data_IF_214239595991
#
_entry.id   IF_214239595991
#
_cell.length_a   1.000
_cell.length_b   1.000
_cell.length_c   1.000
_cell.angle_alpha   90.00
_cell.angle_beta   90.00
_cell.angle_gamma   90.00
#
_symmetry.space_group_name_H-M   'P 1'
#
loop_
_entity.id
_entity.type
_entity.pdbx_description
1 polymer ?
#
# COMPACT_ATOMS: atom_id res chain seq x y z
N UNK A 1 7.03 0.09 -28.20
CA UNK A 1 7.69 -0.23 -26.83
C UNK A 1 8.94 0.01 -27.79
N UNK A 2 9.81 0.67 -27.44
CA UNK A 2 11.54 1.37 -27.50
C UNK A 2 12.42 -0.52 -27.46
N UNK A 3 12.36 -1.14 -28.19
CA UNK A 3 12.53 -2.57 -28.05
C UNK A 3 14.21 -2.78 -27.56
N UNK A 4 14.90 -1.64 -27.98
CA UNK A 4 16.72 -1.62 -27.77
C UNK A 4 16.66 -1.03 -26.43
N UNK A 5 17.60 -2.36 -26.16
CA UNK A 5 18.78 -2.11 -24.69
C UNK A 5 19.98 -1.37 -25.38
N UNK A 6 20.67 -0.67 -24.28
CA UNK A 6 22.33 0.02 -24.30
C UNK A 6 22.93 -0.83 -25.45
N UNK A 7 23.32 -2.15 -24.96
CA UNK A 7 23.97 -3.64 -25.39
C UNK A 7 23.10 -3.72 -26.86
N UNK A 8 22.41 -3.40 -27.18
CA UNK A 8 21.94 -3.60 -28.74
C UNK A 8 20.94 -4.86 -29.18
N UNK A 9 20.45 -5.25 -27.51
CA UNK A 9 19.54 -6.52 -27.73
C UNK A 9 18.33 -5.72 -27.59
N UNK A 10 17.52 -6.52 -28.83
CA UNK A 10 16.11 -6.52 -29.01
C UNK A 10 15.18 -7.22 -27.64
N UNK A 11 14.72 -6.44 -26.98
CA UNK A 11 13.63 -6.86 -25.67
C UNK A 11 12.91 -7.76 -26.35
N UNK A 12 12.29 -9.13 -27.48
CA UNK A 12 11.88 -9.50 -28.27
C UNK A 12 11.15 -10.78 -27.86
N UNK A 13 10.64 -10.80 -26.58
CA UNK A 13 10.01 -11.52 -25.79
C UNK A 13 9.15 -11.26 -24.24
N UNK A 14 9.07 -9.81 -24.45
CA UNK A 14 8.19 -9.04 -23.18
C UNK A 14 7.40 -8.93 -24.01
N UNK A 15 6.28 -9.04 -23.26
CA UNK A 15 4.71 -8.23 -23.40
C UNK A 15 3.60 -7.65 -21.96
N UNK A 16 3.02 -6.92 -22.21
CA UNK A 16 2.24 -6.58 -20.80
C UNK A 16 0.69 -7.32 -20.85
N UNK A 17 0.94 -7.81 -20.04
CA UNK A 17 -0.68 -8.64 -19.60
C UNK A 17 -1.42 -8.25 -18.11
N UNK A 18 -2.30 -8.68 -17.28
CA UNK A 18 -2.79 -8.34 -16.35
C UNK A 18 -2.27 -8.48 -15.20
N UNK A 19 -1.66 -8.06 -14.70
CA UNK A 19 -0.84 -8.61 -12.82
C UNK A 19 -1.54 -9.92 -12.33
N UNK A 20 -0.51 -10.74 -11.56
CA UNK A 20 -1.40 -11.82 -10.98
C UNK A 20 -1.74 -11.54 -9.80
N UNK A 21 -1.98 -10.17 -9.16
CA UNK A 21 -2.04 -10.12 -7.59
C UNK A 21 -3.28 -9.82 -7.37
N UNK A 22 -3.74 -8.36 -8.17
CA UNK A 22 -4.99 -7.74 -8.11
C UNK A 22 -6.04 -8.52 -8.73
N UNK A 23 -7.48 -7.93 -8.70
CA UNK A 23 -8.35 -8.48 -9.47
C UNK A 23 -8.72 -7.65 -10.70
N UNK A 24 -8.27 -6.19 -10.72
CA UNK A 24 -8.38 -4.70 -11.21
C UNK A 24 -7.62 -5.13 -13.05
N UNK A 25 -7.65 -3.80 -13.76
CA UNK A 25 -6.75 -3.87 -14.58
C UNK A 25 -5.76 -3.39 -14.79
N UNK A 26 -4.58 -3.75 -13.92
CA UNK A 26 -3.67 -3.45 -13.91
C UNK A 26 -2.59 -4.39 -13.97
N UNK A 27 -1.53 -3.71 -15.22
CA UNK A 27 -0.68 -4.43 -16.14
C UNK A 27 0.58 -4.89 -15.12
N UNK A 28 1.28 -5.59 -15.71
CA UNK A 28 2.68 -6.31 -15.32
C UNK A 28 3.05 -6.38 -16.34
N UNK A 29 4.71 -6.99 -16.67
CA UNK A 29 5.43 -7.45 -18.00
C UNK A 29 5.42 -8.91 -17.92
N UNK A 30 5.21 -10.08 -18.95
CA UNK A 30 5.66 -11.10 -19.35
C UNK A 30 6.19 -11.21 -20.14
N UNK A 31 7.39 -12.64 -19.42
CA UNK A 31 8.52 -12.92 -20.90
C UNK A 31 7.98 -14.61 -20.85
N UNK A 32 7.95 -14.34 -22.34
CA UNK A 32 7.20 -15.69 -22.90
C UNK A 32 8.83 -16.34 -23.90
N UNK A 33 9.37 -17.08 -23.77
CA UNK A 33 10.39 -17.49 -24.87
C UNK A 33 9.78 -18.70 -25.26
N UNK A 34 9.94 -18.89 -26.82
CA UNK A 34 9.75 -19.89 -27.46
C UNK A 34 10.69 -21.31 -27.75
N UNK A 35 10.57 -22.36 -27.34
CA UNK A 35 12.07 -23.10 -27.75
C UNK A 35 11.07 -24.39 -28.61
N UNK A 36 12.02 -24.50 -29.49
CA UNK A 36 11.78 -25.72 -30.83
C UNK A 36 12.10 -27.01 -30.49
N UNK A 37 11.59 -27.80 -29.12
CA UNK A 37 12.22 -28.94 -28.47
C UNK A 37 11.83 -30.54 -29.59
N UNK A 38 12.06 -31.02 -30.10
CA UNK A 38 12.08 -32.56 -30.38
C UNK A 38 11.49 -32.65 -29.28
N UNK A 39 10.55 -33.60 -29.22
CA UNK A 39 9.72 -34.18 -27.90
C UNK A 39 11.06 -35.48 -27.37
N UNK A 40 10.80 -35.09 -26.05
CA UNK A 40 11.77 -35.37 -25.03
C UNK A 40 13.11 -35.25 -24.79
N UNK A 41 13.40 -33.88 -25.34
CA UNK A 41 14.40 -33.20 -24.64
C UNK A 41 14.04 -31.79 -23.56
N UNK A 42 14.82 -32.51 -22.56
CA UNK A 42 14.53 -31.46 -20.61
C UNK A 42 14.92 -30.10 -21.25
N UNK A 43 14.95 -29.02 -20.57
CA UNK A 43 14.79 -28.01 -20.21
C UNK A 43 16.36 -28.00 -20.06
N UNK A 44 17.74 -27.82 -20.60
CA UNK A 44 18.98 -27.81 -20.17
C UNK A 44 19.30 -27.00 -18.84
N UNK A 45 19.56 -26.70 -18.20
CA UNK A 45 20.24 -25.96 -17.21
C UNK A 45 20.74 -24.29 -17.78
N UNK A 46 21.19 -24.27 -18.86
CA UNK A 46 21.60 -23.04 -19.51
C UNK A 46 20.38 -22.33 -19.83
N UNK A 47 19.87 -23.01 -20.26
CA UNK A 47 18.34 -22.21 -20.74
C UNK A 47 17.63 -21.21 -19.80
N UNK A 48 17.71 -21.97 -18.58
CA UNK A 48 16.96 -21.80 -17.19
C UNK A 48 17.37 -20.57 -16.91
N UNK A 49 18.75 -20.48 -16.76
CA UNK A 49 19.79 -19.75 -16.33
C UNK A 49 19.65 -18.23 -17.35
N UNK A 50 19.64 -18.56 -18.54
CA UNK A 50 19.31 -17.57 -19.52
C UNK A 50 17.88 -16.40 -19.05
N UNK A 51 16.67 -17.26 -18.78
CA UNK A 51 15.87 -16.69 -18.40
C UNK A 51 15.88 -16.10 -17.27
N UNK A 52 16.49 -16.40 -16.27
CA UNK A 52 16.48 -15.83 -15.29
C UNK A 52 17.34 -14.45 -15.55
N UNK A 53 18.58 -14.59 -16.34
CA UNK A 53 19.44 -13.39 -16.64
C UNK A 53 18.21 -12.60 -17.58
N UNK A 54 17.40 -12.82 -18.07
CA UNK A 54 16.30 -12.18 -19.03
C UNK A 54 15.54 -11.13 -17.94
N UNK A 55 14.99 -12.06 -17.25
CA UNK A 55 14.11 -11.49 -15.52
C UNK A 55 14.48 -10.33 -15.34
N UNK A 56 16.12 -11.02 -14.62
CA UNK A 56 16.84 -9.17 -14.08
C UNK A 56 17.18 -8.38 -15.17
N UNK A 57 17.56 -8.27 -16.02
CA UNK A 57 17.81 -7.34 -17.20
C UNK A 57 16.41 -6.71 -17.27
N UNK A 58 15.09 -7.41 -17.00
CA UNK A 58 13.92 -6.41 -17.09
C UNK A 58 13.71 -5.22 -16.10
N UNK A 59 14.34 -6.48 -15.07
CA UNK A 59 13.65 -5.45 -13.63
C UNK A 59 14.57 -4.45 -13.99
N UNK A 60 16.23 -4.52 -13.92
CA UNK A 60 16.66 -3.22 -14.17
C UNK A 60 16.53 -2.22 -14.86
N UNK A 61 16.44 -2.42 -16.40
CA UNK A 61 15.49 -1.72 -17.29
C UNK A 61 14.74 -1.08 -17.07
N UNK A 62 13.41 -1.50 -16.19
CA UNK A 62 12.32 -0.64 -15.74
C UNK A 62 12.92 0.12 -14.22
N UNK A 63 13.66 -0.29 -13.60
CA UNK A 63 14.32 0.75 -12.22
C UNK A 63 15.05 2.31 -13.08
N UNK A 64 16.42 1.37 -14.73
CA UNK A 64 16.92 2.69 -14.89
C UNK A 64 16.01 4.01 -15.31
N UNK A 65 14.52 3.37 -16.27
CA UNK A 65 13.71 4.18 -16.95
C UNK A 65 13.01 5.36 -15.67
N UNK A 66 13.09 4.98 -14.34
CA UNK A 66 12.33 5.72 -13.32
C UNK A 66 13.69 6.66 -12.76
N UNK A 67 14.61 6.06 -12.34
CA UNK A 67 16.05 6.79 -12.07
C UNK A 67 16.50 7.71 -12.67
N UNK A 68 16.05 7.75 -13.73
CA UNK A 68 16.15 8.80 -15.41
C UNK A 68 14.63 10.06 -14.71
N UNK A 69 13.95 9.86 -13.74
CA UNK A 69 12.67 10.83 -14.03
C UNK A 69 11.80 10.36 -15.33
N UNK A 70 11.56 9.40 -16.29
CA UNK A 70 11.04 8.76 -17.29
C UNK A 70 9.74 8.20 -16.94
N UNK A 71 8.97 7.80 -17.85
CA UNK A 71 7.92 6.34 -17.51
C UNK A 71 8.22 5.46 -18.55
N UNK A 72 8.04 4.33 -18.50
CA UNK A 72 8.09 3.49 -19.93
C UNK A 72 6.93 3.65 -20.33
N UNK A 73 6.68 3.33 -21.78
CA UNK A 73 5.67 3.57 -22.93
C UNK A 73 4.52 2.89 -22.59
N UNK A 74 4.82 1.48 -22.00
CA UNK A 74 4.07 0.65 -21.41
C UNK A 74 3.28 1.13 -20.15
N UNK A 75 3.07 2.27 -19.22
CA UNK A 75 3.03 2.67 -18.02
C UNK A 75 3.76 1.51 -17.13
N UNK A 76 3.43 0.57 -17.30
CA UNK A 76 4.36 -0.28 -16.10
C UNK A 76 5.37 0.29 -15.23
N UNK A 77 5.43 0.00 -13.70
CA UNK A 77 5.88 0.07 -12.51
C UNK A 77 5.69 -1.14 -11.86
N UNK A 78 7.41 -2.08 -12.15
CA UNK A 78 8.01 -2.91 -11.37
C UNK A 78 7.94 -2.95 -9.49
N UNK A 79 8.69 -1.70 -9.47
CA UNK A 79 8.85 -1.28 -8.18
C UNK A 79 8.28 -0.24 -7.07
N UNK A 80 7.62 -0.78 -6.13
CA UNK A 80 6.88 0.11 -5.15
C UNK A 80 7.31 0.84 -4.38
N UNK A 81 7.07 2.32 -4.34
CA UNK A 81 7.82 3.12 -3.40
C UNK A 81 8.12 2.86 -1.77
N UNK A 82 7.05 2.76 -1.40
CA UNK A 82 6.54 2.83 -0.04
C UNK A 82 6.86 1.10 0.88
N UNK A 83 6.96 0.09 -0.37
CA UNK A 83 7.79 -1.09 0.23
C UNK A 83 8.74 -1.51 -0.40
N UNK A 84 9.03 -0.76 -1.11
CA UNK A 84 10.34 -1.28 -1.75
C UNK A 84 10.20 -2.55 -2.85
N UNK A 85 8.96 -3.11 -2.71
CA UNK A 85 8.51 -4.52 -3.13
C UNK A 85 8.57 -4.25 -4.53
N UNK A 86 8.39 -5.10 -5.33
CA UNK A 86 8.58 -6.01 -7.09
C UNK A 86 7.37 -6.52 -7.31
N UNK A 87 6.13 -5.74 -7.83
CA UNK A 87 5.72 -6.99 -8.80
C UNK A 87 6.07 -8.09 -8.96
N UNK A 88 5.42 -9.39 -9.33
CA UNK A 88 5.70 -10.62 -9.83
C UNK A 88 5.50 -10.21 -11.27
N UNK A 89 6.69 -11.00 -11.75
CA UNK A 89 6.95 -10.92 -13.32
C UNK A 89 7.13 -12.46 -13.74
N UNK A 90 5.79 -12.82 -14.51
CA UNK A 90 5.58 -14.18 -15.29
C UNK A 90 6.63 -14.36 -16.72
N UNK A 91 7.62 -15.60 -16.08
CA UNK A 91 8.21 -15.68 -17.35
C UNK A 91 8.14 -17.48 -17.61
N UNK A 92 7.76 -17.50 -18.47
CA UNK A 92 7.75 -19.34 -19.34
C UNK A 92 8.63 -19.22 -20.42
N UNK A 93 8.19 -20.70 -20.64
CA UNK A 93 8.80 -21.32 -21.60
C UNK A 93 7.88 -22.32 -22.47
N UNK A 94 7.32 -21.86 -24.04
CA UNK A 94 6.55 -22.66 -24.68
C UNK A 94 7.07 -23.50 -25.54
N UNK A 95 7.06 -24.71 -25.30
CA UNK A 95 7.39 -25.89 -25.95
C UNK A 95 6.69 -26.11 -27.20
N UNK A 96 6.70 -26.48 -28.92
CA UNK A 96 6.14 -26.39 -29.28
C UNK A 96 6.56 -28.52 -29.34
N UNK A 97 5.09 -28.73 -28.84
CA UNK A 97 4.56 -31.19 -29.32
C UNK A 97 4.03 -31.20 -30.73
N UNK A 98 4.27 -32.17 -31.12
CA UNK A 98 2.99 -32.61 -32.30
C UNK A 98 2.49 -33.57 -31.53
N UNK A 99 1.17 -33.87 -31.86
CA UNK A 99 0.19 -34.60 -31.46
C UNK A 99 0.25 -35.77 -32.57
N UNK A 100 0.02 -37.01 -31.70
CA UNK A 100 0.29 -38.51 -32.59
C UNK A 100 -0.80 -38.55 -33.64
N UNK A 101 -2.04 -37.64 -33.47
CA UNK A 101 -3.40 -37.97 -34.06
C UNK A 101 -3.00 -36.67 -35.13
N UNK A 102 -1.79 -36.03 -34.95
CA UNK A 102 -1.73 -34.68 -36.20
C UNK A 102 -3.00 -33.48 -36.30
N UNK A 103 -3.58 -33.67 -35.29
CA UNK A 103 -4.68 -32.92 -34.77
C UNK A 103 -4.32 -31.16 -35.36
N UNK A 104 -5.25 -30.27 -36.21
CA UNK A 104 -5.14 -29.27 -36.72
C UNK A 104 -6.33 -28.12 -36.08
N UNK A 105 -7.13 -28.92 -35.22
CA UNK A 105 -8.15 -27.94 -34.42
C UNK A 105 -7.96 -27.68 -32.69
N UNK A 106 -7.19 -28.88 -32.05
CA UNK A 106 -6.67 -28.57 -30.82
C UNK A 106 -5.49 -28.05 -30.49
N UNK A 107 -5.38 -26.70 -29.58
CA UNK A 107 -4.30 -26.28 -29.37
C UNK A 107 -3.39 -27.04 -28.08
N UNK A 108 -3.87 -27.24 -28.01
CA UNK A 108 -3.21 -29.13 -26.71
C UNK A 108 -2.29 -28.55 -26.25
N UNK A 109 -2.89 -27.05 -25.80
CA UNK A 109 -1.93 -25.77 -24.24
C UNK A 109 -1.61 -26.58 -22.94
N UNK A 110 -0.68 -27.16 -22.76
CA UNK A 110 -1.00 -27.42 -21.34
C UNK A 110 0.45 -27.63 -20.29
N UNK A 111 0.07 -27.36 -19.40
CA UNK A 111 1.61 -27.05 -18.50
C UNK A 111 2.40 -28.72 -19.06
N UNK A 112 4.08 -28.82 -18.82
CA UNK A 112 4.21 -29.63 -19.67
C UNK A 112 4.36 -30.85 -18.69
N UNK A 113 4.21 -32.04 -19.31
CA UNK A 113 4.55 -33.21 -18.51
C UNK A 113 6.11 -33.54 -18.09
N UNK A 114 6.79 -32.85 -18.12
CA UNK A 114 8.11 -32.77 -18.18
C UNK A 114 8.90 -32.96 -16.38
N UNK A 115 9.72 -33.84 -15.75
CA UNK A 115 10.14 -33.46 -14.79
C UNK A 115 10.46 -31.72 -14.59
N UNK A 116 10.29 -31.23 -13.40
CA UNK A 116 11.04 -29.81 -13.27
C UNK A 116 10.36 -28.73 -13.99
N UNK A 117 8.33 -28.75 -14.64
CA UNK A 117 7.96 -28.16 -15.30
C UNK A 117 7.98 -26.54 -14.76
N UNK A 118 8.35 -26.48 -13.66
CA UNK A 118 8.14 -25.00 -12.52
C UNK A 118 9.85 -24.97 -11.88
N UNK A 119 10.18 -23.31 -12.08
CA UNK A 119 11.61 -23.50 -11.07
C UNK A 119 10.88 -21.98 -10.58
N UNK A 120 11.82 -22.31 -9.50
CA UNK A 120 11.52 -21.07 -8.32
C UNK A 120 13.15 -20.34 -8.29
N UNK A 121 13.54 -19.12 -8.31
CA UNK A 121 15.04 -19.03 -8.08
C UNK A 121 14.31 -17.63 -7.30
N UNK A 122 15.36 -18.11 -5.62
CA UNK A 122 15.76 -16.91 -4.57
C UNK A 122 16.94 -16.18 -3.92
N UNK A 123 16.67 -15.77 -3.69
CA UNK A 123 18.21 -14.94 -2.65
C UNK A 123 17.62 -15.21 -1.49
N UNK A 124 16.52 -14.37 -0.79
CA UNK A 124 16.14 -14.53 0.59
C UNK A 124 15.14 -15.73 0.38
N UNK A 125 14.98 -16.29 1.17
CA UNK A 125 13.48 -16.62 1.46
C UNK A 125 12.19 -15.96 2.19
N UNK A 126 10.96 -16.38 2.01
CA UNK A 126 10.12 -15.64 2.94
C UNK A 126 9.75 -14.70 2.12
N UNK A 127 10.44 -14.36 1.10
CA UNK A 127 10.23 -12.74 -0.11
C UNK A 127 9.65 -12.82 -1.05
N UNK A 128 8.51 -12.97 -1.52
CA UNK A 128 7.84 -12.99 -2.55
C UNK A 128 8.08 -12.08 -3.85
N UNK A 129 8.18 -10.77 -2.84
CA UNK A 129 7.75 -9.57 -3.77
C UNK A 129 9.42 -8.98 -3.88
N UNK A 130 10.54 -9.57 -4.00
CA UNK A 130 11.86 -9.67 -4.35
C UNK A 130 12.58 -9.06 -5.35
N UNK A 131 12.67 -8.55 -5.88
CA UNK A 131 13.47 -8.27 -7.40
C UNK A 131 14.15 -9.73 -7.99
N UNK A 132 15.41 -9.85 -6.48
CA UNK A 132 15.82 -11.88 -6.88
C UNK A 132 14.60 -12.63 -6.83
N UNK A 133 13.07 -12.54 -6.22
CA UNK A 133 12.48 -13.69 -6.56
C UNK A 133 12.29 -14.43 -8.09
N UNK A 134 12.85 -15.12 -8.92
CA UNK A 134 12.49 -15.20 -9.65
C UNK A 134 11.48 -16.42 -10.05
N UNK A 135 10.62 -16.49 -11.12
CA UNK A 135 9.79 -17.92 -11.41
C UNK A 135 9.81 -18.17 -12.71
N UNK A 136 10.00 -19.25 -13.25
CA UNK A 136 9.93 -19.93 -14.21
C UNK A 136 8.77 -20.78 -15.18
N UNK A 137 8.25 -20.69 -15.75
CA UNK A 137 7.06 -21.78 -16.07
C UNK A 137 7.31 -22.52 -17.38
N UNK A 138 6.77 -23.90 -17.32
CA UNK A 138 7.26 -24.73 -18.82
C UNK A 138 6.14 -25.24 -19.19
N UNK A 139 5.25 -24.42 -20.83
CA UNK A 139 4.24 -25.28 -21.19
C UNK A 139 4.86 -26.01 -22.38
N UNK A 140 3.94 -27.05 -22.99
CA UNK A 140 3.57 -27.50 -24.43
C UNK A 140 2.79 -27.35 -24.99
N UNK A 141 2.79 -26.72 -26.08
CA UNK A 141 1.68 -26.53 -26.91
C UNK A 141 1.67 -27.21 -28.57
N UNK A 142 0.48 -27.75 -29.22
CA UNK A 142 0.32 -28.03 -30.26
C UNK A 142 1.00 -27.34 -31.10
N UNK A 143 2.03 -27.83 -31.84
CA UNK A 143 2.34 -26.98 -33.41
C UNK A 143 1.68 -26.98 -34.62
N UNK A 144 0.71 -27.89 -34.80
CA UNK A 144 0.36 -28.16 -36.03
C UNK A 144 -0.90 -26.95 -35.96
N UNK A 145 -1.42 -26.90 -34.64
CA UNK A 145 -2.43 -25.81 -34.18
C UNK A 145 -1.94 -24.50 -34.36
N UNK A 146 -0.41 -24.22 -33.69
CA UNK A 146 -0.29 -22.73 -33.86
C UNK A 146 0.14 -22.55 -35.24
N UNK A 147 0.86 -23.23 -36.29
CA UNK A 147 0.94 -23.50 -37.59
C UNK A 147 -0.34 -23.36 -37.96
N UNK A 148 -1.98 -24.05 -38.04
CA UNK A 148 -2.96 -23.95 -38.78
C UNK A 148 -3.14 -22.27 -38.44
N UNK A 149 -3.11 -21.97 -37.01
CA UNK A 149 -3.93 -20.51 -36.57
C UNK A 149 -2.76 -19.15 -37.11
N UNK A 150 -2.05 -19.45 -37.43
CA UNK A 150 -0.99 -18.52 -38.01
C UNK A 150 -1.03 -18.44 -39.54
N UNK A 151 -0.96 -19.19 -40.37
CA UNK A 151 -1.58 -19.42 -41.89
C UNK A 151 -2.66 -19.01 -42.52
N UNK A 152 -3.63 -19.12 -41.51
CA UNK A 152 -4.96 -18.01 -41.61
C UNK A 152 -4.83 -16.74 -42.08
N UNK A 153 -5.67 -15.83 -42.45
CA UNK A 153 -5.58 -14.53 -41.73
C UNK A 153 -6.24 -13.90 -41.37
N UNK A 154 -6.81 -14.71 -40.14
CA UNK A 154 -8.01 -14.18 -39.65
C UNK A 154 -7.13 -13.53 -37.80
N UNK A 155 -7.50 -12.26 -37.70
CA UNK A 155 -6.63 -12.09 -36.67
C UNK A 155 -7.26 -11.97 -35.53
N UNK A 156 -8.79 -11.79 -35.04
CA UNK A 156 -9.92 -12.26 -34.54
C UNK A 156 -9.36 -13.50 -33.91
N UNK A 157 -9.14 -14.66 -34.44
CA UNK A 157 -9.25 -15.81 -34.26
C UNK A 157 -7.44 -15.98 -33.19
N UNK A 158 -6.63 -15.30 -33.59
CA UNK A 158 -5.29 -15.09 -33.36
C UNK A 158 -5.49 -14.44 -32.01
N UNK A 159 -6.31 -13.53 -31.46
CA UNK A 159 -6.63 -12.53 -30.77
C UNK A 159 -7.21 -13.07 -29.59
N UNK A 160 -8.16 -13.99 -29.82
CA UNK A 160 -9.22 -15.09 -29.05
C UNK A 160 -8.22 -15.73 -28.24
N UNK A 161 -7.55 -16.80 -29.35
CA UNK A 161 -6.75 -17.66 -28.31
C UNK A 161 -5.58 -16.78 -27.76
N UNK A 162 -4.86 -16.13 -27.99
CA UNK A 162 -4.02 -15.17 -26.88
C UNK A 162 -5.13 -15.02 -25.99
N UNK A 163 -5.76 -14.53 -25.70
CA UNK A 163 -6.40 -14.18 -24.34
C UNK A 163 -7.03 -15.27 -24.05
N UNK A 164 -7.04 -16.33 -24.21
CA UNK A 164 -7.29 -17.72 -23.92
C UNK A 164 -6.25 -17.96 -22.96
N UNK A 165 -4.99 -17.65 -23.80
CA UNK A 165 -3.23 -18.60 -23.33
C UNK A 165 -3.55 -18.04 -22.30
N UNK A 166 -3.01 -15.83 -22.36
CA UNK A 166 -2.80 -15.68 -20.81
C UNK A 166 -3.98 -15.42 -19.64
N UNK A 167 -4.93 -15.75 -20.17
CA UNK A 167 -6.32 -16.57 -19.01
C UNK A 167 -5.58 -17.69 -17.83
N UNK A 168 -5.39 -18.50 -19.02
CA UNK A 168 -4.80 -19.58 -18.86
C UNK A 168 -3.77 -19.77 -17.76
N UNK A 169 -2.89 -18.96 -18.16
CA UNK A 169 -1.05 -18.84 -17.65
C UNK A 169 -1.60 -17.88 -16.33
N UNK A 170 -2.03 -16.78 -16.51
CA UNK A 170 -2.47 -16.20 -14.95
C UNK A 170 -3.30 -16.92 -14.27
N UNK A 171 -3.98 -17.84 -13.97
CA UNK A 171 -5.01 -18.48 -13.16
C UNK A 171 -3.96 -19.84 -12.49
N UNK A 172 -3.32 -20.09 -13.56
CA UNK A 172 -2.47 -21.43 -13.44
C UNK A 172 -1.30 -20.91 -12.30
N UNK A 173 -0.51 -19.95 -12.71
CA UNK A 173 0.19 -19.23 -12.30
C UNK A 173 0.10 -18.80 -10.47
N UNK A 174 -1.30 -18.58 -10.44
CA UNK A 174 -1.89 -17.85 -9.15
C UNK A 174 -2.66 -19.15 -8.07
N UNK A 175 -2.36 -19.72 -9.20
CA UNK A 175 -2.95 -21.20 -8.31
C UNK A 175 -1.76 -21.81 -7.74
N UNK A 176 -0.70 -22.01 -8.48
CA UNK A 176 0.61 -22.64 -7.28
C UNK A 176 1.20 -21.21 -7.04
N UNK A 177 1.42 -20.26 -7.14
CA UNK A 177 1.61 -19.20 -6.19
C UNK A 177 0.99 -19.07 -4.53
N UNK A 178 0.20 -19.55 -3.95
CA UNK A 178 -1.33 -19.73 -3.75
C UNK A 178 -0.58 -21.19 -2.75
N UNK A 179 -0.23 -22.29 -3.70
CA UNK A 179 0.18 -23.59 -2.91
C UNK A 179 1.61 -23.30 -2.11
N UNK A 180 2.62 -22.35 -1.98
CA UNK A 180 3.80 -22.14 -1.76
C UNK A 180 3.87 -21.07 -0.69
N UNK A 181 2.43 -19.82 -1.18
CA UNK A 181 2.06 -18.82 -0.12
C UNK A 181 1.47 -18.31 0.42
N UNK A 182 0.80 -18.21 1.39
CA UNK A 182 -0.09 -17.36 1.79
C UNK A 182 -0.37 -16.03 2.03
N UNK A 183 -1.45 -15.73 1.39
CA UNK A 183 -1.59 -14.47 1.14
C UNK A 183 -2.61 -13.30 1.63
N UNK A 184 -2.22 -12.35 1.98
CA UNK A 184 -3.12 -11.37 2.80
C UNK A 184 -3.59 -9.79 2.22
N UNK A 185 -4.75 -9.39 2.29
CA UNK A 185 -5.12 -8.13 2.13
C UNK A 185 -4.37 -7.32 3.26
N UNK A 186 -4.25 -6.32 3.36
CA UNK A 186 -3.65 -4.97 5.06
C UNK A 186 -4.12 -3.87 4.48
N UNK A 187 -5.12 -3.40 5.36
CA UNK A 187 -5.66 -1.98 5.56
C UNK A 187 -5.16 -0.97 6.53
N UNK A 188 -4.54 -0.15 6.68
CA UNK A 188 -3.98 0.15 7.77
C UNK A 188 -4.97 1.02 8.73
N UNK A 189 -5.52 0.63 10.01
CA UNK A 189 -6.42 1.12 10.85
C UNK A 189 -6.57 2.59 11.06
N UNK A 190 -7.76 3.32 11.36
CA UNK A 190 -8.09 4.35 10.81
C UNK A 190 -7.07 5.88 11.44
N UNK A 191 -6.34 5.22 12.96
CA UNK A 191 -5.20 6.40 13.57
C UNK A 191 -4.02 6.04 13.18
N UNK A 192 -3.47 5.11 12.27
CA UNK A 192 -2.58 4.26 11.61
C UNK A 192 -2.13 5.22 10.42
N UNK A 193 -0.66 5.89 10.43
CA UNK A 193 -0.31 6.38 9.39
C UNK A 193 0.30 4.58 8.83
N UNK A 194 -0.36 4.30 7.75
CA UNK A 194 0.83 3.19 7.22
C UNK A 194 1.65 3.07 6.50
N UNK A 195 1.72 3.90 5.29
CA UNK A 195 3.24 4.18 5.08
C UNK A 195 4.70 4.50 5.91
N UNK A 196 4.08 4.93 7.30
CA UNK A 196 5.12 5.47 7.90
C UNK A 196 5.50 4.33 8.61
N UNK A 197 4.45 3.44 8.99
CA UNK A 197 4.40 2.15 9.80
C UNK A 197 5.27 1.04 9.03
N UNK A 198 5.32 1.12 7.35
CA UNK A 198 5.53 0.12 6.63
C UNK A 198 7.32 0.75 6.64
N UNK A 199 7.72 2.24 6.34
CA UNK A 199 9.29 2.31 6.72
C UNK A 199 9.60 2.04 8.01
N UNK A 200 8.81 2.42 9.21
CA UNK A 200 9.64 1.88 10.42
C UNK A 200 10.02 0.50 10.51
N UNK A 201 9.21 -0.54 9.83
CA UNK A 201 8.80 -1.83 10.37
C UNK A 201 9.79 -2.67 8.88
N UNK A 202 10.44 -1.38 8.11
CA UNK A 202 11.01 -2.21 6.65
C UNK A 202 11.54 -3.25 6.46
N UNK A 203 12.78 -3.52 7.26
CA UNK A 203 13.44 -5.09 7.61
C UNK A 203 12.66 -6.10 7.89
N UNK A 204 11.49 -6.01 8.21
CA UNK A 204 10.76 -7.29 8.73
C UNK A 204 9.87 -7.34 7.77
N UNK A 205 9.48 -6.22 6.95
CA UNK A 205 8.59 -6.31 5.71
C UNK A 205 9.13 -6.36 4.33
N UNK A 206 10.67 -5.86 4.23
CA UNK A 206 10.86 -5.53 2.72
C UNK A 206 10.95 -7.08 1.83
N UNK A 207 10.16 -7.10 0.65
CA UNK A 207 10.10 -8.04 0.02
C UNK A 207 8.78 -9.32 0.21
N UNK A 208 8.23 -8.68 1.26
CA UNK A 208 7.00 -9.32 1.70
C UNK A 208 5.90 -8.82 1.10
N UNK A 209 6.05 -7.11 1.28
CA UNK A 209 4.45 -6.63 1.39
C UNK A 209 4.74 -5.97 -0.17
N UNK A 210 3.22 -5.50 -0.94
CA UNK A 210 3.49 -5.16 -2.35
C UNK A 210 2.24 -3.86 -2.59
N UNK A 211 1.95 -3.11 -3.03
CA UNK A 211 0.53 -1.92 -2.95
C UNK A 211 0.42 -2.47 -4.45
N UNK A 212 -0.36 -3.43 -4.97
CA UNK A 212 -1.10 -3.88 -6.33
C UNK A 212 -2.48 -2.79 -6.54
N UNK A 213 -2.86 -2.63 -5.42
CA UNK A 213 -4.06 -2.09 -5.91
C UNK A 213 -4.34 -0.98 -6.47
N UNK A 214 -5.41 -0.40 -6.99
CA UNK A 214 -5.91 0.99 -7.28
C UNK A 214 -5.68 1.98 -6.25
N UNK A 215 -6.45 1.36 -4.59
CA UNK A 215 -6.36 1.99 -3.53
C UNK A 215 -4.87 1.91 -2.84
N UNK A 216 -4.29 3.13 -3.06
CA UNK A 216 -2.40 2.67 -2.49
C UNK A 216 -2.47 2.62 -1.28
N UNK A 217 -3.71 2.79 -0.67
CA UNK A 217 -3.83 2.52 1.03
C UNK A 217 -3.96 1.34 1.32
N UNK A 218 -4.48 0.11 0.58
CA UNK A 218 -4.16 -1.28 0.36
C UNK A 218 -2.97 -2.44 0.33
N UNK A 219 -2.57 -2.76 1.02
CA UNK A 219 -1.25 -3.84 0.69
C UNK A 219 -1.90 -4.96 0.77
N UNK A 220 -0.49 -5.82 -0.53
CA UNK A 220 -1.13 -7.22 -0.39
C UNK A 220 0.45 -7.81 0.26
N UNK A 221 0.38 -8.86 1.58
CA UNK A 221 1.36 -9.39 1.98
C UNK A 221 1.42 -10.69 1.44
N UNK A 222 2.27 -11.50 1.73
CA UNK A 222 2.81 -12.47 0.81
C UNK A 222 3.96 -13.36 1.99
N UNK A 223 3.02 -14.79 2.64
CA UNK A 223 4.24 -15.45 3.56
C UNK A 223 4.60 -16.94 3.44
N UNK A 224 5.45 -16.74 3.10
CA UNK A 224 5.72 -18.94 2.53
C UNK A 224 5.84 -19.57 3.44
N UNK A 225 5.11 -20.88 2.89
CA UNK A 225 4.13 -21.42 3.51
C UNK A 225 5.05 -22.85 3.64
N UNK A 226 6.57 -22.63 3.97
CA UNK A 226 7.24 -24.06 4.57
C UNK A 226 7.17 -23.83 5.91
N UNK A 227 7.40 -25.07 6.56
CA UNK A 227 7.28 -25.43 7.36
C UNK A 227 7.99 -24.67 8.51
N UNK A 228 10.15 -23.96 8.30
CA UNK A 228 10.69 -23.25 9.10
C UNK A 228 10.13 -21.57 9.20
N UNK A 229 9.39 -21.25 8.31
CA UNK A 229 8.73 -20.15 8.31
C UNK A 229 7.51 -19.57 9.42
N UNK A 230 6.68 -20.77 9.35
CA UNK A 230 5.00 -21.32 10.40
C UNK A 230 5.30 -19.93 11.61
N UNK A 231 6.11 -19.86 12.43
CA UNK A 231 6.17 -19.30 13.59
C UNK A 231 6.85 -17.90 13.81
N UNK A 232 7.75 -17.38 12.66
CA UNK A 232 7.96 -16.27 12.46
C UNK A 232 6.98 -15.70 11.70
N UNK A 233 6.12 -16.28 11.11
CA UNK A 233 4.92 -15.36 9.75
C UNK A 233 3.65 -15.19 10.86
N UNK A 234 3.47 -15.88 11.80
CA UNK A 234 2.65 -16.02 12.91
C UNK A 234 3.28 -14.37 13.61
N UNK A 235 4.09 -14.59 14.35
CA UNK A 235 4.67 -13.36 14.96
C UNK A 235 4.64 -11.98 14.35
N UNK A 236 4.81 -12.37 13.30
CA UNK A 236 4.74 -11.06 11.91
C UNK A 236 3.09 -10.40 11.83
N UNK A 237 2.13 -11.39 11.80
CA UNK A 237 1.12 -11.21 11.23
C UNK A 237 0.50 -10.42 12.78
N UNK A 238 0.99 -10.86 13.68
CA UNK A 238 0.39 -10.35 15.33
C UNK A 238 0.53 -8.92 15.45
N UNK A 239 2.01 -9.16 15.08
CA UNK A 239 2.70 -7.44 15.02
C UNK A 239 2.00 -6.41 14.01
N UNK A 240 1.78 -7.37 12.64
CA UNK A 240 0.98 -6.07 11.73
C UNK A 240 -0.15 -5.96 12.03
N UNK A 241 -1.01 -6.79 12.76
CA UNK A 241 -2.73 -6.92 13.43
C UNK A 241 -2.57 -5.54 14.81
N UNK A 242 -1.41 -5.23 14.89
CA UNK A 242 -1.71 -3.76 16.31
C UNK A 242 -2.06 -2.97 15.52
N UNK A 243 -0.89 -2.66 13.81
CA UNK A 243 -1.78 -1.55 13.24
C UNK A 243 -2.33 -1.41 11.91
N UNK A 244 -2.51 -2.76 11.23
CA UNK A 244 -3.26 -3.03 10.21
C UNK A 244 -4.50 -3.79 10.52
N UNK A 245 -5.42 -3.69 9.51
CA UNK A 245 -6.41 -5.32 9.10
C UNK A 245 -5.64 -5.90 8.46
N UNK A 246 -5.48 -7.38 9.02
CA UNK A 246 -4.84 -8.21 7.91
C UNK A 246 -5.89 -9.31 7.55
N UNK A 247 -5.92 -9.45 6.56
CA UNK A 247 -7.23 -10.64 6.75
C UNK A 247 -7.15 -11.74 5.28
N UNK A 248 -6.83 -13.04 5.04
CA UNK A 248 -6.43 -13.54 3.94
C UNK A 248 -6.90 -12.99 2.88
N UNK A 249 -6.43 -12.66 1.75
CA UNK A 249 -7.09 -12.65 0.24
C UNK A 249 -6.54 -13.40 -0.75
N UNK A 250 -7.36 -14.19 -1.28
CA UNK A 250 -6.94 -15.06 -2.39
C UNK A 250 -6.00 -13.78 -3.66
N UNK A 251 -5.38 -14.75 -4.62
CA UNK A 251 -4.57 -13.74 -5.85
C UNK A 251 -6.36 -13.77 -6.55
N UNK A 252 -6.17 -12.16 -7.30
CA UNK A 252 -7.32 -12.26 -7.78
C UNK A 252 -8.77 -12.00 -7.27
N UNK A 253 -8.57 -11.66 -5.81
CA UNK A 253 -9.93 -11.33 -5.03
C UNK A 253 -9.58 -10.18 -5.07
N UNK A 254 -11.29 -9.54 -4.91
CA UNK A 254 -10.83 -8.32 -4.51
C UNK A 254 -10.77 -7.53 -3.26
N UNK A 255 -9.62 -7.51 -2.67
CA UNK A 255 -9.42 -7.21 -1.22
C UNK A 255 -10.92 -6.19 -0.51
N UNK A 256 -11.18 -5.51 -1.37
CA UNK A 256 -12.36 -4.88 0.01
C UNK A 256 -13.91 -5.93 0.16
N UNK A 257 -13.60 -7.47 -0.76
CA UNK A 257 -14.57 -8.15 -0.13
C UNK A 257 -14.32 -8.48 1.44
N UNK A 258 -12.91 -8.76 1.82
CA UNK A 258 -12.28 -9.51 3.07
C UNK A 258 -12.06 -8.18 4.08
N UNK A 259 -11.56 -6.94 4.11
CA UNK A 259 -11.03 -6.24 4.78
C UNK A 259 -12.28 -5.41 5.11
N UNK A 260 -12.47 -4.76 6.33
CA UNK A 260 -13.65 -3.78 6.57
C UNK A 260 -13.33 -2.60 6.03
N UNK A 261 -14.39 -1.85 5.64
CA UNK A 261 -14.71 -0.28 5.27
C UNK A 261 -14.41 0.33 5.79
N UNK A 262 -12.98 1.09 6.28
CA UNK A 262 -12.31 2.15 6.36
C UNK A 262 -12.25 3.33 5.86
N UNK A 263 -14.04 3.52 6.45
CA UNK A 263 -14.39 4.88 5.93
C UNK A 263 -13.63 6.02 6.90
N UNK A 264 -12.33 6.99 6.19
CA UNK A 264 -11.84 7.97 7.53
C UNK A 264 -13.42 8.75 7.10
N UNK A 265 -14.36 8.79 8.21
CA UNK A 265 -15.05 10.17 8.84
C UNK A 265 -14.58 11.21 8.25
N UNK A 266 -14.70 11.78 7.16
CA UNK A 266 -14.24 13.01 6.90
C UNK A 266 -15.52 14.29 6.55
N UNK A 267 -15.68 14.79 8.38
CA UNK A 267 -17.08 15.81 8.26
C UNK A 267 -16.28 16.95 7.20
N UNK A 268 -16.31 17.20 6.17
CA UNK A 268 -16.33 18.31 5.19
C UNK A 268 -17.85 18.86 5.40
N UNK A 269 -17.89 19.86 6.50
CA UNK A 269 -18.79 20.27 6.51
C UNK A 269 -18.07 22.09 6.45
N UNK A 270 -18.47 22.60 5.24
CA UNK A 270 -18.35 24.20 5.35
C UNK A 270 -19.32 25.20 5.96
N UNK A 271 -19.14 25.35 7.32
CA UNK A 271 -19.26 26.36 8.32
C UNK A 271 -18.34 26.98 8.76
N UNK A 272 -17.62 27.68 7.52
CA UNK A 272 -16.43 28.69 7.84
C UNK A 272 -16.43 29.49 9.58
N UNK A 273 -17.92 29.58 9.68
CA UNK A 273 -17.87 29.80 11.54
C UNK A 273 -17.32 29.32 12.67
N UNK A 274 -17.33 28.35 12.67
CA UNK A 274 -16.58 26.92 13.50
C UNK A 274 -15.67 27.65 14.36
N UNK A 275 -15.64 27.70 15.54
CA UNK A 275 -14.30 28.22 16.57
C UNK A 275 -13.37 26.97 17.02
N UNK A 276 -12.24 27.16 16.50
CA UNK A 276 -10.91 26.13 17.00
C UNK A 276 -10.57 26.72 17.96
N UNK A 277 -10.52 25.99 18.98
CA UNK A 277 -9.72 26.07 19.98
C UNK A 277 -8.65 25.79 20.24
N UNK A 278 -7.47 27.19 20.05
CA UNK A 278 -5.94 27.28 20.06
C UNK A 278 -5.05 27.25 21.12
N UNK A 279 -4.06 26.16 21.31
CA UNK A 279 -3.31 25.91 21.94
C UNK A 279 -1.79 25.36 21.49
N UNK A 280 -0.92 26.44 22.57
CA UNK A 280 0.28 26.33 21.83
C UNK A 280 0.72 25.11 23.09
N UNK A 281 2.45 24.59 22.25
CA UNK A 281 2.77 23.52 22.52
C UNK A 281 3.95 23.52 22.04
N UNK A 282 5.10 23.66 22.40
CA UNK A 282 6.74 24.00 21.87
C UNK A 282 7.33 23.01 22.03
N UNK A 283 8.27 22.46 21.24
CA UNK A 283 9.78 21.40 20.74
C UNK A 283 9.22 19.75 21.24
N UNK A 284 9.32 19.26 22.16
CA UNK A 284 9.68 18.25 22.68
C UNK A 284 8.00 18.21 23.60
N UNK A 285 7.59 19.08 24.05
CA UNK A 285 5.98 19.26 24.33
C UNK A 285 5.31 19.18 23.02
N UNK A 286 5.22 19.37 21.73
CA UNK A 286 4.56 19.49 20.83
C UNK A 286 3.93 18.33 20.54
N UNK A 287 4.83 17.52 20.03
CA UNK A 287 4.97 15.65 19.80
C UNK A 287 4.81 15.15 21.26
N UNK A 288 5.37 15.16 22.29
CA UNK A 288 4.65 15.02 23.48
C UNK A 288 2.62 14.98 23.69
N UNK A 289 2.39 16.15 23.52
CA UNK A 289 1.16 16.54 23.83
C UNK A 289 0.13 15.91 22.18
N UNK A 290 0.62 15.60 21.51
CA UNK A 290 0.07 14.88 20.23
C UNK A 290 -0.42 13.30 20.73
N UNK A 291 1.28 12.59 21.15
CA UNK A 291 0.92 11.53 21.31
C UNK A 291 -0.11 11.39 22.39
N UNK A 292 0.02 12.46 23.25
CA UNK A 292 -0.61 11.92 24.68
C UNK A 292 -2.08 12.13 24.65
N UNK A 293 -2.20 12.78 23.91
CA UNK A 293 -3.90 13.08 23.12
C UNK A 293 -4.66 12.35 22.34
N UNK A 294 -3.56 11.63 21.43
CA UNK A 294 -3.74 10.37 20.86
C UNK A 294 -4.64 9.16 21.88
N UNK A 295 -3.57 8.63 22.67
CA UNK A 295 -4.26 7.59 23.51
C UNK A 295 -5.17 8.20 24.55
N UNK A 296 -5.50 9.56 24.96
CA UNK A 296 -5.89 9.79 26.39
C UNK A 296 -7.74 9.85 25.29
N UNK A 297 -7.35 10.85 24.56
CA UNK A 297 -8.76 11.18 23.70
C UNK A 297 -9.21 12.39 24.55
N UNK A 298 -8.27 12.83 25.21
CA UNK A 298 -8.45 14.35 26.40
C UNK A 298 -7.68 15.40 26.51
N UNK A 299 -8.51 16.79 26.42
CA UNK A 299 -7.56 17.83 26.52
C UNK A 299 -8.42 18.88 27.87
N UNK A 300 -7.37 18.94 28.45
CA UNK A 300 -7.61 19.70 30.08
C UNK A 300 -7.02 21.30 29.60
N UNK A 301 -8.10 22.42 29.93
CA UNK A 301 -7.89 23.90 29.57
C UNK A 301 -7.64 24.39 30.93
N UNK A 302 -6.94 24.76 31.33
CA UNK A 302 -6.69 25.56 33.48
C UNK A 302 -7.58 26.77 33.21
N UNK A 303 -8.90 26.81 33.68
CA UNK A 303 -9.33 28.26 34.26
C UNK A 303 -8.34 28.74 35.34
N UNK A 304 -8.28 30.69 35.28
CA UNK A 304 -7.76 30.67 36.22
C UNK A 304 -9.47 31.72 36.93
N UNK A 305 -9.69 31.65 37.49
CA UNK A 305 -10.63 32.29 38.61
C UNK A 305 -10.63 33.68 38.53
N UNK A 306 -10.76 34.96 37.81
CA UNK A 306 -10.65 35.90 37.63
C UNK A 306 -12.19 36.34 37.35
N UNK A 307 -12.79 37.84 37.30
CA UNK A 307 -14.11 38.04 36.98
C UNK A 307 -14.65 37.93 35.42
N UNK A 308 -13.24 38.09 34.62
CA UNK A 308 -13.90 37.71 33.38
C UNK A 308 -14.13 36.66 32.90
N UNK A 309 -13.88 35.56 33.56
CA UNK A 309 -13.75 34.20 33.48
C UNK A 309 -14.99 33.11 33.38
N UNK A 310 -16.49 34.18 34.02
CA UNK A 310 -17.87 32.95 33.27
C UNK A 310 -17.80 33.71 31.99
N UNK A 311 -17.74 34.66 31.04
CA UNK A 311 -17.89 35.54 29.39
C UNK A 311 -16.73 34.24 28.74
N UNK A 312 -15.55 33.77 29.59
CA UNK A 312 -15.00 32.92 29.13
C UNK A 312 -15.93 31.41 28.58
N UNK A 313 -16.70 30.90 29.52
CA UNK A 313 -17.44 29.58 29.54
C UNK A 313 -18.03 29.56 28.02
N UNK A 314 -18.92 30.55 27.80
CA UNK A 314 -19.39 29.98 26.96
C UNK A 314 -19.17 30.71 25.61
N UNK A 315 -18.01 30.90 25.53
CA UNK A 315 -16.90 30.59 24.18
C UNK A 315 -16.65 29.44 23.90
N UNK A 316 -16.17 28.97 24.85
CA UNK A 316 -15.70 27.39 24.79
C UNK A 316 -16.30 26.13 24.68
N UNK A 317 -17.62 26.37 25.34
CA UNK A 317 -18.75 25.42 24.40
C UNK A 317 -18.98 25.77 23.51
N UNK A 318 -18.92 26.18 22.28
CA UNK A 318 -18.82 26.42 20.92
C UNK A 318 -17.94 26.13 20.40
N UNK A 319 -16.89 25.79 20.81
CA UNK A 319 -15.86 25.02 19.93
C UNK A 319 -15.45 23.97 19.14
N UNK A 320 -15.57 23.57 18.20
CA UNK A 320 -15.93 22.69 16.92
C UNK A 320 -14.40 21.56 17.12
N UNK A 321 -13.33 22.55 17.07
CA UNK A 321 -11.88 22.39 16.26
C UNK A 321 -10.65 22.28 17.88
N UNK A 322 -10.10 21.47 17.73
CA UNK A 322 -8.70 21.68 18.31
C UNK A 322 -7.65 21.81 17.51
N UNK A 323 -7.06 22.70 17.54
CA UNK A 323 -6.18 22.90 16.92
C UNK A 323 -4.60 23.48 18.16
N UNK A 324 -3.50 22.22 17.62
CA UNK A 324 -2.40 22.51 18.16
C UNK A 324 -1.46 22.94 17.64
N UNK A 325 -0.89 23.83 18.07
CA UNK A 325 1.04 24.23 17.49
C UNK A 325 1.82 24.67 18.22
N UNK A 326 2.98 24.79 17.14
CA UNK A 326 4.65 24.92 17.80
C UNK A 326 5.14 26.83 18.02
N UNK A 327 4.18 27.26 17.10
CA UNK A 327 4.78 28.63 17.16
C UNK A 327 5.84 28.81 15.83
N UNK A 328 5.98 27.81 15.03
CA UNK A 328 6.25 27.62 13.85
C UNK A 328 5.28 26.85 13.26
N UNK A 329 5.40 27.11 11.90
CA UNK A 329 4.37 25.95 11.18
C UNK A 329 3.76 25.02 11.20
N UNK A 330 4.30 24.15 12.48
CA UNK A 330 3.85 22.70 12.52
C UNK A 330 2.48 23.02 13.08
N UNK A 331 1.13 22.56 12.81
CA UNK A 331 -0.21 22.30 13.43
C UNK A 331 -0.81 21.35 13.26
N UNK A 332 -1.24 20.35 14.74
CA UNK A 332 -2.08 19.25 14.21
C UNK A 332 -4.07 20.17 14.36
N UNK A 333 -4.33 19.40 14.16
CA UNK A 333 -6.09 19.48 14.11
C UNK A 333 -6.78 18.41 14.33
N UNK A 334 -7.93 18.75 15.55
CA UNK A 334 -8.78 17.45 15.72
C UNK A 334 -10.24 18.07 15.78
N UNK A 335 -11.36 17.34 15.99
CA UNK A 335 -12.61 17.77 16.05
C UNK A 335 -12.98 17.16 17.41
N UNK A 336 -13.80 18.16 18.13
CA UNK A 336 -14.45 17.87 19.38
C UNK A 336 -15.81 16.63 19.31
N UNK A 337 -15.84 16.08 20.18
CA UNK A 337 -17.02 14.70 20.37
C UNK A 337 -18.22 15.51 20.44
N UNK A 338 -18.37 17.21 20.73
CA UNK A 338 -19.81 17.67 20.24
C UNK A 338 -20.63 17.80 21.74
N UNK A 339 -20.01 17.00 22.82
CA UNK A 339 -20.76 16.96 24.24
C UNK A 339 -20.32 17.84 25.21
N UNK A 340 -19.65 19.00 24.25
CA UNK A 340 -19.24 19.88 25.01
C UNK A 340 -18.11 19.85 26.15
N UNK A 341 -17.70 20.92 26.93
CA UNK A 341 -16.61 20.64 28.10
C UNK A 341 -16.87 20.57 29.49
N UNK A 342 -16.76 19.29 30.10
CA UNK A 342 -17.69 19.42 31.30
C UNK A 342 -15.83 19.97 32.47
N UNK A 343 -16.61 20.07 33.24
CA UNK A 343 -15.84 21.18 34.74
C UNK A 343 -15.38 20.19 35.45
N UNK A 344 -13.72 19.25 35.53
CA UNK A 344 -13.22 19.05 36.18
C UNK A 344 -11.89 19.47 37.63
N UNK A 345 -11.98 19.29 38.83
CA UNK A 345 -11.39 19.64 39.75
C UNK A 345 -9.69 18.71 39.82
N UNK A 346 -8.76 19.15 40.20
CA UNK A 346 -7.41 18.37 39.56
C UNK A 346 -7.64 17.10 40.02
N UNK A 347 -8.01 17.42 41.72
CA UNK A 347 -8.44 15.89 42.36
C UNK A 347 -8.96 15.10 41.36
N UNK A 348 -9.63 14.68 40.35
CA UNK A 348 -10.32 13.93 39.67
C UNK A 348 -9.79 14.03 38.37
N UNK A 349 -8.58 14.87 38.12
CA UNK A 349 -8.03 14.98 37.13
C UNK A 349 -7.51 13.80 36.47
N UNK A 350 -7.14 12.66 35.21
CA UNK A 350 -5.90 11.76 35.24
C UNK A 350 -4.59 12.41 35.02
N UNK A 351 -3.24 11.51 35.78
CA UNK A 351 -2.27 12.49 35.85
C UNK A 351 -1.57 12.57 34.01
N UNK A 352 -2.19 11.74 33.29
CA UNK A 352 -1.56 11.82 31.86
C UNK A 352 -2.38 12.82 30.74
N UNK A 353 -3.02 13.55 31.22
CA UNK A 353 -4.39 14.67 30.35
C UNK A 353 -3.39 15.46 30.39
N UNK A 354 -3.19 15.47 28.57
CA UNK A 354 -2.80 17.44 28.16
C UNK A 354 -3.22 18.41 28.69
N UNK A 355 -2.75 19.31 29.39
CA UNK A 355 -3.27 20.54 30.09
C UNK A 355 -2.74 21.59 29.38
N UNK A 356 -3.26 22.84 29.96
CA UNK A 356 -3.12 24.22 28.90
C UNK A 356 -2.08 24.56 30.01
N UNK A 357 -1.79 24.77 31.21
CA UNK A 357 -0.69 24.92 32.46
C UNK A 357 -1.48 23.72 33.24
N UNK A 358 -0.02 23.13 33.68
CA UNK A 358 0.07 22.58 35.11
C UNK A 358 -0.78 22.95 36.70
N UNK A 359 -1.16 22.35 37.19
CA UNK A 359 -1.15 22.27 38.34
C UNK A 359 -2.51 23.52 38.69
N UNK A 360 -3.14 23.72 37.64
CA UNK A 360 -4.69 24.91 37.92
C UNK A 360 -6.05 23.93 39.48
N UNK A 361 -6.76 24.65 39.65
CA UNK A 361 -7.63 24.00 40.72
C UNK A 361 -8.53 23.48 40.09
N UNK A 362 -8.75 23.65 38.74
CA UNK A 362 -10.31 23.74 38.12
C UNK A 362 -9.77 23.45 36.59
N UNK A 363 -10.18 22.52 35.90
CA UNK A 363 -10.05 22.68 34.98
C UNK A 363 -11.13 22.69 33.64
N UNK A 364 -11.15 22.79 32.46
CA UNK A 364 -12.40 22.96 31.17
C UNK A 364 -11.84 21.36 30.57
N UNK A 365 -12.29 20.40 30.95
CA UNK A 365 -11.93 18.88 29.92
C UNK A 365 -12.82 18.54 28.39
N UNK A 366 -12.29 18.66 27.39
CA UNK A 366 -12.89 18.21 26.31
C UNK A 366 -12.16 17.00 25.87
N UNK A 367 -13.31 16.35 25.08
CA UNK A 367 -12.93 14.83 24.88
C UNK A 367 -13.10 14.92 23.02
N UNK A 368 -12.03 14.88 22.41
CA UNK A 368 -11.77 14.94 20.74
C UNK A 368 -11.85 13.22 20.24
N UNK A 369 -12.41 13.91 19.25
CA UNK A 369 -12.28 12.38 17.85
C UNK A 369 -11.08 12.17 17.36
N UNK A 370 -10.09 11.45 17.83
CA UNK A 370 -8.64 11.33 17.44
C UNK A 370 -8.83 10.34 16.30
N UNK A 371 -9.70 9.70 15.89
CA UNK A 371 -10.23 8.55 14.95
C UNK A 371 -10.58 9.73 12.98
N UNK A 372 -10.55 10.93 13.66
CA UNK A 372 -11.18 11.66 12.53
C UNK A 372 -9.91 12.74 12.31
N UNK A 373 -9.83 12.66 10.46
CA UNK A 373 -9.04 13.42 10.19
C UNK A 373 -9.52 14.44 9.30
N UNK A 374 -9.19 15.98 9.96
CA UNK A 374 -10.06 16.86 9.59
C UNK A 374 -8.48 17.61 8.31
N UNK A 375 -9.06 17.86 7.73
CA UNK A 375 -8.51 18.65 5.91
C UNK A 375 -9.34 19.62 5.60
N UNK A 376 -8.55 20.86 6.01
CA UNK A 376 -8.80 22.29 5.71
C UNK A 376 -7.25 23.12 4.69
N UNK A 377 -6.56 22.00 4.03
CA UNK A 377 -5.23 22.48 3.42
C UNK A 377 -4.11 22.87 4.41
N UNK A 378 -3.90 24.21 3.48
CA UNK A 378 -2.79 24.56 4.63
C UNK A 378 -3.19 25.60 5.28
N UNK A 379 -3.06 25.94 6.54
CA UNK A 379 -3.60 26.93 7.25
C UNK A 379 -2.12 27.87 7.86
N UNK A 380 -2.66 29.03 7.91
CA UNK A 380 -1.77 30.64 8.02
C UNK A 380 -2.17 30.89 9.47
N UNK A 381 -0.94 30.17 10.43
CA UNK A 381 -1.15 30.86 11.90
C UNK A 381 -0.62 32.04 12.23
N UNK A 382 -0.52 32.69 11.69
CA UNK A 382 -0.12 34.40 11.84
C UNK A 382 -1.44 35.27 12.52
N UNK A 383 -2.36 34.95 13.00
CA UNK A 383 -3.43 35.33 13.87
C UNK A 383 -3.08 35.10 15.29
N UNK A 384 -2.38 33.76 15.61
CA UNK A 384 -1.78 33.37 16.79
C UNK A 384 -0.58 33.16 16.93
N UNK A 385 0.30 33.44 16.23
CA UNK A 385 1.85 33.48 16.16
C UNK A 385 2.30 35.51 16.78
N UNK A 386 1.70 36.09 16.40
CA UNK A 386 2.64 37.40 16.07
C UNK A 386 2.33 38.35 17.54
N UNK A 387 1.90 37.78 18.75
CA UNK A 387 2.09 38.30 20.02
C UNK A 387 2.63 37.35 20.83
N UNK A 388 3.07 37.44 21.31
CA UNK A 388 3.94 36.37 22.42
C UNK A 388 3.46 36.72 23.73
N UNK A 389 2.52 37.87 24.17
CA UNK A 389 2.08 37.28 25.73
C UNK A 389 0.81 37.11 25.63
N UNK A 390 0.07 36.74 24.24
CA UNK A 390 -1.07 36.16 24.48
C UNK A 390 -1.13 34.82 23.87
N UNK A 391 -0.03 34.07 23.05
CA UNK A 391 0.14 33.21 21.87
C UNK A 391 0.29 31.73 23.52
N UNK A 392 0.78 32.09 24.30
CA UNK A 392 0.74 31.09 25.60
C UNK A 392 -0.72 30.88 26.16
N UNK A 393 -1.76 31.49 26.35
CA UNK A 393 -3.22 31.54 26.77
C UNK A 393 -4.01 30.13 25.61
N UNK A 394 -5.00 29.75 25.95
CA UNK A 394 -6.03 29.18 24.85
C UNK A 394 -6.61 30.30 24.53
N UNK A 395 -6.98 30.43 23.12
CA UNK A 395 -7.96 31.10 21.95
C UNK A 395 -8.79 30.20 21.78
N UNK A 396 -10.07 31.54 21.17
CA UNK A 396 -11.30 30.75 20.40
C UNK A 396 -10.95 31.53 19.27
N UNK A 397 -11.01 31.18 18.16
CA UNK A 397 -10.30 31.98 16.70
C UNK A 397 -11.42 31.20 15.87
N UNK A 398 -12.48 31.74 14.90
CA UNK A 398 -12.91 31.31 13.60
C UNK A 398 -12.10 30.05 12.91
N UNK A 399 -12.20 29.28 11.96
CA UNK A 399 -11.03 28.46 11.77
C UNK A 399 -10.84 29.08 10.10
N UNK A 400 -11.96 29.70 9.41
CA UNK A 400 -11.89 30.55 8.52
C UNK A 400 -10.40 31.95 8.53
N UNK A 401 -10.10 32.24 9.69
CA UNK A 401 -9.42 33.46 9.80
C UNK A 401 -7.83 32.70 9.46
N UNK A 402 -7.81 31.02 9.83
CA UNK A 402 -6.68 30.58 9.43
C UNK A 402 -6.43 29.89 7.61
N UNK A 403 -7.52 29.84 7.07
CA UNK A 403 -7.48 29.02 5.66
C UNK A 403 -7.37 30.03 4.76
N UNK A 404 -6.49 30.12 4.03
CA UNK A 404 -5.90 31.38 2.64
C UNK A 404 -7.04 30.76 1.67
N UNK A 405 -7.67 31.57 1.09
CA UNK A 405 -8.32 31.35 -0.20
C UNK A 405 -7.11 31.50 -1.55
#
# INVERSE_FOLDING_TARGET
MDKKQEDGKVVDHLFTAQSLIDNEDKQTYYIGDSKYYKMGHELGSESIYKQYTYARNVIQWNLDIFLDNKEPESGVRLRDDITEGYNIIPNFFVSAMMNEKFDYADDGIVQTHRENKRHKKTHYENRLFDRDTLLLFHYDVNFLYVLSLYARDDRSQKNKWKQKVRRMFRKEIQEWLQQDYSFYAMRAKVHINGEEYIKQHFKELIGKVYTPYTDETVYSLALDRKPENIETNQELIEMLRTAFYVEECRLGQDPNEVLPDVQPIVEYKADNTDLALCIVKEGVNFDNAISTLKRTGTVGVALQMNGATLTLVEGFTKARYLLIHNKSNRYELFIFDGTGPTLVPKSKMQDDVITTKKDADLYLTYKVKTDVAVDFGELNLLPITRNPKTSYHPQLIPIKSFVTE
#
